data_IF_575348289017
#
_entry.id   IF_575348289017
#
_cell.length_a   1.000
_cell.length_b   1.000
_cell.length_c   1.000
_cell.angle_alpha   90.00
_cell.angle_beta   90.00
_cell.angle_gamma   90.00
#
_symmetry.space_group_name_H-M   'P 1'
#
loop_
_entity.id
_entity.type
_entity.pdbx_description
1 polymer ?
#
# COMPACT_ATOMS: atom_id res chain seq x y z
N UNK A 1 17.30 3.60 -22.96
CA UNK A 1 17.03 3.16 -21.78
C UNK A 1 15.33 3.04 -21.86
N UNK A 2 14.70 1.90 -22.00
CA UNK A 2 12.67 2.15 -21.81
C UNK A 2 12.55 1.89 -20.45
N UNK A 3 12.15 3.47 -19.98
CA UNK A 3 11.46 3.55 -18.95
C UNK A 3 10.19 2.92 -18.96
N UNK A 4 10.26 1.75 -18.10
CA UNK A 4 8.96 0.82 -18.03
C UNK A 4 8.61 1.90 -16.12
N UNK A 5 7.49 2.59 -16.34
CA UNK A 5 7.31 3.24 -15.08
C UNK A 5 7.00 1.39 -13.81
N UNK A 6 6.93 1.64 -12.71
CA UNK A 6 6.60 1.01 -11.88
C UNK A 6 4.96 0.75 -11.97
N UNK A 7 4.81 -0.55 -12.56
CA UNK A 7 3.76 -1.06 -12.81
C UNK A 7 3.13 -2.02 -11.55
N UNK A 8 1.44 -1.80 -11.31
CA UNK A 8 1.08 -2.70 -10.40
C UNK A 8 0.78 -3.91 -11.43
N UNK A 9 1.15 -4.78 -10.18
CA UNK A 9 0.55 -6.36 -11.22
C UNK A 9 -1.00 -6.61 -11.78
N UNK A 10 -1.02 -7.16 -12.08
CA UNK A 10 -2.37 -7.37 -12.99
C UNK A 10 -3.97 -7.75 -11.05
N UNK A 11 -3.00 -8.74 -10.41
CA UNK A 11 -3.75 -9.51 -8.98
C UNK A 11 -3.85 -8.15 -8.17
N UNK A 12 -2.58 -7.12 -8.03
CA UNK A 12 -2.79 -5.81 -7.69
C UNK A 12 -4.02 -4.90 -8.04
N UNK A 13 -4.08 -4.82 -9.28
CA UNK A 13 -5.13 -4.21 -10.17
C UNK A 13 -6.45 -4.85 -9.44
N UNK A 14 -6.84 -6.50 -9.74
CA UNK A 14 -7.94 -6.63 -8.97
C UNK A 14 -8.47 -6.32 -7.43
N UNK A 15 -7.22 -6.72 -6.45
CA UNK A 15 -7.18 -6.23 -5.20
C UNK A 15 -7.46 -4.62 -4.67
N UNK A 16 -7.31 -4.05 -5.99
CA UNK A 16 -7.75 -2.45 -5.72
C UNK A 16 -9.23 -2.30 -6.41
N UNK A 17 -9.54 -2.99 -7.49
CA UNK A 17 -11.50 -3.03 -7.46
C UNK A 17 -11.87 -3.51 -6.34
N UNK A 18 -11.34 -4.81 -6.13
CA UNK A 18 -12.41 -5.36 -4.72
C UNK A 18 -12.07 -4.40 -3.67
N UNK A 19 -10.67 -3.73 -2.82
CA UNK A 19 -10.88 -2.70 -1.94
C UNK A 19 -11.78 -1.36 -2.60
N UNK A 20 -12.41 -0.90 -3.81
CA UNK A 20 -13.58 -0.39 -3.70
C UNK A 20 -14.46 -0.58 -4.10
N UNK A 21 -15.15 -1.94 -3.83
CA UNK A 21 -16.30 -2.90 -3.59
C UNK A 21 -16.45 -2.62 -1.81
N UNK A 22 -15.61 -3.06 -1.76
CA UNK A 22 -15.61 -3.08 -0.11
C UNK A 22 -15.66 -1.87 1.11
N UNK A 23 -15.34 -0.70 0.10
CA UNK A 23 -15.23 0.75 0.78
C UNK A 23 -14.27 0.80 1.36
N UNK A 24 -13.00 0.26 1.41
CA UNK A 24 -11.83 0.21 2.10
C UNK A 24 -10.69 1.02 1.80
N UNK A 25 -10.66 1.90 0.36
CA UNK A 25 -9.95 2.55 -0.36
C UNK A 25 -9.32 3.69 0.82
N UNK A 26 -10.34 4.53 1.08
CA UNK A 26 -9.52 5.94 2.02
C UNK A 26 -8.67 5.22 3.19
N UNK A 27 -8.91 4.03 3.75
CA UNK A 27 -8.35 3.55 5.05
C UNK A 27 -6.94 2.78 4.80
N UNK A 28 -6.67 2.23 3.59
CA UNK A 28 -5.60 1.94 2.65
C UNK A 28 -4.66 3.00 2.77
N UNK A 29 -5.28 3.99 1.90
CA UNK A 29 -4.44 5.39 1.64
C UNK A 29 -4.07 6.09 2.52
N UNK A 30 -4.93 6.18 3.73
CA UNK A 30 -4.35 6.45 5.03
C UNK A 30 -2.92 5.52 5.67
N UNK A 31 -3.09 4.51 5.43
CA UNK A 31 -2.06 3.29 5.60
C UNK A 31 -0.93 3.36 5.44
N UNK A 32 -0.78 3.96 3.86
CA UNK A 32 0.14 3.88 2.44
C UNK A 32 1.15 5.64 2.77
N UNK A 33 -0.12 6.43 3.66
CA UNK A 33 0.35 7.87 3.31
C UNK A 33 0.78 7.95 4.70
N UNK A 34 0.60 7.95 5.76
CA UNK A 34 1.10 8.07 6.96
C UNK A 34 2.51 7.67 7.17
N UNK A 35 3.29 7.06 6.38
CA UNK A 35 4.57 6.16 6.17
C UNK A 35 5.55 6.89 5.15
N UNK A 36 5.01 7.57 3.94
CA UNK A 36 5.52 7.89 2.96
C UNK A 36 6.39 9.16 2.90
N UNK A 37 5.93 10.32 4.61
CA UNK A 37 6.04 11.16 4.62
C UNK A 37 7.20 11.91 5.48
N UNK A 38 8.20 11.08 5.50
CA UNK A 38 9.09 11.30 6.49
C UNK A 38 10.83 11.69 5.00
N UNK A 39 11.00 12.96 4.89
CA UNK A 39 12.31 13.52 3.97
C UNK A 39 13.44 13.08 4.45
N UNK A 40 13.23 12.42 5.63
CA UNK A 40 14.90 12.25 6.32
C UNK A 40 15.37 10.90 6.02
N UNK A 41 14.56 9.37 6.19
CA UNK A 41 14.82 8.20 5.47
C UNK A 41 15.43 8.14 4.46
N UNK A 42 16.17 8.39 3.85
CA UNK A 42 17.26 7.97 2.85
C UNK A 42 17.57 6.32 2.73
N UNK A 43 17.75 6.16 3.54
CA UNK A 43 18.64 4.49 4.11
C UNK A 43 18.23 3.43 4.50
N UNK A 44 16.83 3.50 5.14
CA UNK A 44 16.06 2.14 4.98
C UNK A 44 15.37 1.96 5.86
N UNK A 45 14.21 1.60 5.56
CA UNK A 45 12.92 1.39 5.89
C UNK A 45 11.83 2.11 6.15
N UNK A 46 10.55 1.57 5.41
CA UNK A 46 9.38 2.18 5.98
C UNK A 46 8.95 1.50 7.01
N UNK A 47 8.12 1.68 7.83
CA UNK A 47 7.45 0.75 9.23
C UNK A 47 5.57 1.05 8.62
N UNK A 48 5.05 -0.02 8.04
CA UNK A 48 3.79 0.14 7.79
C UNK A 48 2.84 -0.50 9.23
N UNK A 49 2.23 0.45 9.78
CA UNK A 49 1.76 -0.61 11.15
C UNK A 49 0.21 -0.88 11.07
N UNK A 50 -0.05 -2.11 9.96
CA UNK A 50 -1.12 -2.88 9.51
C UNK A 50 -2.34 -2.60 10.97
N UNK A 51 -1.85 -2.95 12.22
CA UNK A 51 -2.18 -2.99 13.16
C UNK A 51 -3.07 -1.53 13.71
N UNK A 52 -2.70 -0.63 13.47
CA UNK A 52 -3.09 0.93 13.62
C UNK A 52 -4.29 1.28 12.77
N UNK A 53 -5.08 0.52 11.90
CA UNK A 53 -6.20 0.58 11.32
C UNK A 53 -7.26 -0.78 12.15
N UNK A 54 -8.55 -0.04 13.18
CA UNK A 54 -9.57 -0.53 12.73
C UNK A 54 -10.12 -0.87 11.46
N UNK A 55 -10.29 -1.64 10.74
CA UNK A 55 -10.65 -2.11 9.57
C UNK A 55 -11.86 -2.71 10.27
N UNK A 56 -13.29 -2.40 9.56
CA UNK A 56 -14.66 -3.06 10.72
C UNK A 56 -14.86 -4.17 9.68
N UNK A 57 -13.72 -4.69 9.29
CA UNK A 57 -13.60 -6.37 8.71
C UNK A 57 -12.35 -6.94 8.15
N UNK A 58 -12.29 -7.79 9.04
CA UNK A 58 -10.93 -8.83 8.79
C UNK A 58 -10.55 -8.69 7.07
N UNK A 59 -11.65 -8.62 6.54
CA UNK A 59 -10.67 -8.96 4.50
C UNK A 59 -10.16 -7.50 4.43
N UNK A 60 -10.05 -6.26 4.63
CA UNK A 60 -10.18 -5.53 4.56
C UNK A 60 -8.88 -5.20 4.93
N UNK A 61 -8.08 -5.88 6.30
CA UNK A 61 -6.92 -6.16 6.53
C UNK A 61 -5.74 -6.70 5.58
N UNK A 62 -6.58 -8.13 5.10
CA UNK A 62 -6.02 -8.94 4.45
C UNK A 62 -5.35 -8.37 2.98
N UNK A 63 -7.01 -8.02 2.56
CA UNK A 63 -6.72 -7.17 1.03
C UNK A 63 -5.15 -6.13 0.88
N UNK A 64 -4.99 -5.23 2.34
CA UNK A 64 -4.43 -4.44 2.47
C UNK A 64 -3.14 -5.32 2.60
N UNK A 65 -2.68 -5.89 3.30
CA UNK A 65 -1.33 -6.94 3.21
C UNK A 65 -1.36 -7.53 2.14
N UNK A 66 -2.10 -8.31 1.45
CA UNK A 66 -1.23 -8.60 0.70
C UNK A 66 -1.26 -8.01 -0.74
N UNK A 67 -1.77 -6.48 -0.79
CA UNK A 67 -1.41 -5.51 -1.91
C UNK A 67 0.33 -4.97 -1.35
N UNK A 68 0.30 -4.89 -0.09
CA UNK A 68 1.77 -4.14 0.61
C UNK A 68 3.01 -5.72 0.08
N UNK A 69 2.44 -6.53 0.88
CA UNK A 69 3.39 -7.65 0.11
C UNK A 69 4.03 -8.13 -1.08
N UNK A 70 2.88 -7.88 -2.38
CA UNK A 70 2.88 -7.98 -3.57
C UNK A 70 3.96 -6.36 -4.41
N UNK A 71 4.05 -4.93 -3.13
CA UNK A 71 4.99 -4.12 -3.56
C UNK A 71 6.25 -4.17 -3.09
N UNK A 72 6.52 -5.67 -2.37
CA UNK A 72 7.98 -5.86 -1.63
C UNK A 72 7.72 -5.27 -0.57
N UNK A 73 6.66 -4.81 0.20
CA UNK A 73 6.85 -4.69 1.96
C UNK A 73 6.47 -6.10 2.22
N UNK A 74 7.66 -6.32 3.50
CA UNK A 74 7.62 -7.54 4.25
C UNK A 74 7.11 -7.28 5.46
N UNK A 75 6.03 -7.74 6.03
CA UNK A 75 5.13 -7.63 7.08
C UNK A 75 5.47 -8.33 8.27
N UNK A 76 5.66 -8.00 9.37
CA UNK A 76 6.44 -8.05 10.74
C UNK A 76 5.40 -8.99 11.37
N UNK A 77 5.06 -9.73 12.28
CA UNK A 77 4.15 -10.35 13.68
C UNK A 77 3.40 -9.17 14.59
N UNK A 78 4.27 -8.22 14.33
CA UNK A 78 3.31 -7.26 15.35
C UNK A 78 2.59 -5.94 14.47
N UNK A 79 2.75 -6.73 13.22
CA UNK A 79 2.01 -5.76 12.10
C UNK A 79 2.66 -4.78 11.43
N UNK A 80 4.34 -4.29 11.72
CA UNK A 80 4.87 -3.69 10.52
C UNK A 80 5.83 -3.81 9.42
N UNK A 81 5.48 -3.17 8.60
CA UNK A 81 5.47 -3.56 6.99
C UNK A 81 6.90 -2.93 6.92
N UNK A 82 8.04 -3.49 6.61
CA UNK A 82 10.20 -3.42 6.11
C UNK A 82 9.75 -2.83 4.74
N UNK A 83 10.45 -2.27 4.24
CA UNK A 83 10.62 -2.57 2.68
C UNK A 83 12.04 -2.20 2.37
N UNK A 84 12.72 -2.54 1.38
CA UNK A 84 14.08 -1.90 1.17
C UNK A 84 14.10 -1.00 -0.52
N UNK A 85 14.88 -0.64 -0.83
CA UNK A 85 14.93 0.56 -1.96
C UNK A 85 14.36 0.24 -2.93
N UNK A 86 14.54 -0.86 -3.71
CA UNK A 86 13.79 -1.81 -5.11
C UNK A 86 12.10 -1.64 -4.94
N UNK A 87 11.59 -1.53 -3.46
CA UNK A 87 10.03 -1.65 -3.34
C UNK A 87 9.56 -0.33 -3.57
N UNK A 88 10.28 0.68 -3.29
CA UNK A 88 9.60 2.12 -3.34
C UNK A 88 9.48 2.14 -4.43
N UNK A 89 9.39 2.08 -5.76
CA UNK A 89 8.93 2.17 -7.03
C UNK A 89 7.54 1.61 -6.81
N UNK A 90 7.44 -0.07 -6.30
CA UNK A 90 6.14 -0.43 -6.55
C UNK A 90 5.17 -0.16 -5.63
N UNK A 91 5.35 0.67 -4.20
CA UNK A 91 4.80 1.47 -3.37
C UNK A 91 4.36 2.41 -3.45
N UNK A 92 5.26 3.00 -4.22
CA UNK A 92 4.39 4.66 -4.58
C UNK A 92 3.34 4.62 -6.00
N UNK A 93 3.63 3.62 -6.73
CA UNK A 93 2.38 2.97 -7.69
C UNK A 93 1.57 2.84 -7.00
N UNK A 94 1.34 2.03 -6.20
CA UNK A 94 0.17 1.68 -4.93
C UNK A 94 -0.01 2.81 -4.24
N UNK A 95 0.27 3.95 -4.15
CA UNK A 95 0.12 4.76 -3.17
C UNK A 95 -0.90 6.08 -3.97
N UNK A 96 -0.09 5.99 -5.51
CA UNK A 96 -0.57 7.17 -6.29
C UNK A 96 -2.03 6.07 -7.17
N UNK A 97 -1.81 4.73 -6.87
CA UNK A 97 -3.59 4.05 -7.31
C UNK A 97 -4.64 4.11 -6.38
N UNK A 98 -3.89 4.07 -4.88
CA UNK A 98 -4.99 4.27 -4.05
C UNK A 98 -5.35 6.02 -3.71
N UNK A 99 -4.67 6.69 -4.19
CA UNK A 99 -5.12 8.27 -4.17
C UNK A 99 -6.01 8.48 -5.05
N UNK A 100 -5.90 8.27 -6.23
CA UNK A 100 -6.79 8.58 -7.74
C UNK A 100 -7.70 7.87 -7.01
N UNK A 101 -7.68 6.68 -6.42
CA UNK A 101 -9.05 5.93 -6.00
C UNK A 101 -10.23 6.66 -5.34
N UNK A 102 -9.04 6.88 -4.31
CA UNK A 102 -9.80 7.66 -2.85
C UNK A 102 -10.34 8.68 -3.39
N UNK A 103 -10.07 9.30 -4.44
CA UNK A 103 -10.47 10.95 -5.00
C UNK A 103 -11.61 10.73 -6.12
N UNK A 104 -11.92 9.79 -6.74
CA UNK A 104 -13.00 9.35 -7.80
C UNK A 104 -14.43 8.80 -7.15
N UNK A 105 -13.70 7.72 -5.73
CA UNK A 105 -14.73 7.16 -5.20
C UNK A 105 -15.71 8.32 -4.27
N UNK A 106 -14.90 9.04 -3.82
CA UNK A 106 -15.44 10.30 -2.66
C UNK A 106 -17.02 10.96 -3.15
#
# INVERSE_FOLDING_TARGET
IRFNPPELTEEQLLLLLESLEEKIVSQQLQLVRNHTSSPQNTERCFSVDAGLLHFSQEEGHKLTTMMLEMSGVKMQKDGRGECEQEAFASLAALYVSLYALDLLSG
#
